data_IF_623095513984
#
_entry.id   IF_623095513984
#
_cell.length_a   1.000
_cell.length_b   1.000
_cell.length_c   1.000
_cell.angle_alpha   90.00
_cell.angle_beta   90.00
_cell.angle_gamma   90.00
#
_symmetry.space_group_name_H-M   'P 1'
#
loop_
_entity.id
_entity.type
_entity.pdbx_description
1 polymer ?
#
# COMPACT_ATOMS: atom_id res chain seq x y z
N UNK A 1 13.56 -39.64 35.59
CA UNK A 1 13.17 -38.49 35.65
C UNK A 1 13.62 -37.85 34.50
N UNK A 2 12.75 -37.23 33.30
CA UNK A 2 12.72 -36.43 31.79
C UNK A 2 12.13 -35.21 32.82
N UNK A 3 12.75 -34.16 31.78
CA UNK A 3 12.45 -32.87 32.13
C UNK A 3 10.93 -33.20 30.68
N UNK A 4 10.71 -32.13 31.90
CA UNK A 4 9.25 -31.71 31.31
C UNK A 4 9.32 -30.90 29.72
N UNK A 5 8.91 -30.81 28.57
CA UNK A 5 9.14 -30.56 27.69
C UNK A 5 8.29 -29.02 27.76
N UNK A 6 8.03 -27.91 28.12
CA UNK A 6 7.21 -26.90 28.44
C UNK A 6 6.55 -27.03 26.68
N UNK A 7 5.55 -27.33 26.20
CA UNK A 7 4.79 -27.35 25.04
C UNK A 7 4.95 -25.13 25.08
N UNK A 8 5.74 -24.57 24.44
CA UNK A 8 5.12 -22.97 24.39
C UNK A 8 4.39 -23.23 22.83
N UNK A 9 3.13 -22.26 23.65
CA UNK A 9 1.86 -21.88 22.79
C UNK A 9 2.69 -20.86 21.53
N UNK A 10 2.31 -21.39 20.08
CA UNK A 10 2.80 -20.35 19.14
C UNK A 10 2.61 -19.07 19.33
N UNK A 11 3.95 -18.62 19.54
CA UNK A 11 4.17 -17.17 19.76
C UNK A 11 3.10 -16.29 18.49
N UNK A 12 2.64 -15.54 19.20
CA UNK A 12 2.03 -14.96 18.99
C UNK A 12 2.96 -13.55 17.97
N UNK A 13 3.33 -14.37 16.63
CA UNK A 13 4.41 -12.99 15.70
C UNK A 13 3.73 -11.73 16.05
N UNK A 14 4.82 -10.47 16.61
CA UNK A 14 4.34 -9.43 16.64
C UNK A 14 4.31 -9.02 15.17
N UNK A 15 3.05 -8.28 15.22
CA UNK A 15 2.23 -7.59 13.45
C UNK A 15 3.62 -6.39 13.04
N UNK A 16 3.39 -6.39 12.12
CA UNK A 16 4.68 -5.95 11.04
C UNK A 16 3.81 -4.24 11.30
N UNK A 17 3.10 -4.12 11.45
CA UNK A 17 2.45 -3.22 11.33
C UNK A 17 1.64 -2.73 12.85
N UNK A 18 1.61 -1.97 13.56
CA UNK A 18 0.39 -1.67 14.41
C UNK A 18 0.47 -0.04 15.09
N UNK A 19 -1.07 0.30 14.75
CA UNK A 19 -1.47 1.47 14.95
C UNK A 19 -1.91 1.18 16.74
N UNK A 20 -2.04 2.10 17.22
CA UNK A 20 -2.61 2.51 18.51
C UNK A 20 -3.24 3.82 19.05
N UNK A 21 -4.57 3.90 18.19
CA UNK A 21 -5.06 5.42 19.02
C UNK A 21 -4.55 6.51 18.17
N UNK A 22 -4.19 6.42 16.62
CA UNK A 22 -3.20 7.13 16.26
C UNK A 22 -4.10 8.37 15.43
N UNK A 23 -3.42 9.55 15.81
CA UNK A 23 -4.00 10.48 15.54
C UNK A 23 -3.07 11.36 14.51
N UNK A 24 -3.72 11.40 12.75
CA UNK A 24 -3.16 13.28 12.87
C UNK A 24 -3.80 14.32 12.26
N UNK A 25 -2.67 15.18 12.72
CA UNK A 25 -3.80 16.07 12.41
C UNK A 25 -2.62 17.16 12.02
N UNK A 26 -2.95 18.39 11.13
CA UNK A 26 -2.38 19.38 10.21
C UNK A 26 -2.56 20.85 10.81
N UNK A 27 -1.63 21.47 10.83
CA UNK A 27 -2.16 23.53 11.21
C UNK A 27 -1.83 23.52 10.09
N UNK A 28 -3.27 24.57 9.59
CA UNK A 28 -3.62 25.29 8.36
C UNK A 28 -2.96 26.66 8.67
N UNK A 29 -3.11 27.27 6.95
CA UNK A 29 -1.86 28.83 6.94
C UNK A 29 -3.31 29.71 8.21
N UNK A 30 -4.79 29.52 8.34
CA UNK A 30 -5.14 30.65 9.41
C UNK A 30 -5.41 30.40 10.86
N UNK A 31 -3.62 29.32 10.88
CA UNK A 31 -3.80 28.48 12.85
C UNK A 31 -4.73 27.43 13.29
N UNK A 32 -5.64 27.10 12.43
CA UNK A 32 -6.43 26.04 12.58
C UNK A 32 -6.07 24.60 12.68
N UNK A 33 -6.51 23.62 13.12
CA UNK A 33 -5.91 22.14 13.30
C UNK A 33 -6.90 21.48 12.19
N UNK A 34 -6.26 21.16 11.34
CA UNK A 34 -7.38 20.16 10.61
C UNK A 34 -7.01 18.72 10.96
N UNK A 35 -7.87 17.93 11.52
CA UNK A 35 -7.41 16.61 12.20
C UNK A 35 -7.67 15.71 10.46
N UNK A 36 -6.96 15.37 10.68
CA UNK A 36 -6.90 14.33 8.66
C UNK A 36 -7.85 12.57 9.41
N UNK A 37 -7.06 12.48 10.30
CA UNK A 37 -7.55 11.01 10.98
C UNK A 37 -7.50 10.97 12.45
N UNK A 38 -8.24 10.10 13.09
CA UNK A 38 -8.47 9.96 14.19
C UNK A 38 -8.86 8.44 14.84
N UNK A 39 -8.51 8.51 16.34
CA UNK A 39 -8.65 6.85 16.42
C UNK A 39 -8.45 5.80 15.44
N UNK A 40 -7.46 5.85 15.15
CA UNK A 40 -7.23 4.48 14.17
C UNK A 40 -6.43 3.46 14.95
N UNK A 41 -6.76 2.00 15.38
CA UNK A 41 -6.27 1.16 15.67
C UNK A 41 -6.50 -0.56 14.33
N UNK A 42 -5.55 -0.36 13.72
CA UNK A 42 -4.88 -1.19 13.01
C UNK A 42 -3.76 -2.17 13.29
N UNK A 43 -3.83 -3.28 13.22
CA UNK A 43 -2.75 -4.45 13.30
C UNK A 43 -2.45 -4.94 11.94
N UNK A 44 -0.96 -4.98 11.41
CA UNK A 44 -1.37 -5.75 10.14
C UNK A 44 0.03 -7.08 10.22
N UNK A 45 -0.53 -8.22 10.33
CA UNK A 45 0.68 -9.73 10.44
C UNK A 45 1.39 -9.35 9.49
N UNK A 46 3.01 -10.09 9.99
CA UNK A 46 3.77 -10.18 8.60
C UNK A 46 3.36 -11.09 7.74
N UNK A 47 3.54 -10.61 6.46
CA UNK A 47 3.28 -11.52 4.88
C UNK A 47 1.39 -11.35 4.77
N UNK A 48 0.76 -10.22 5.10
CA UNK A 48 -0.41 -10.14 5.05
C UNK A 48 -0.80 -8.69 4.13
N UNK A 49 -1.75 -9.65 3.20
CA UNK A 49 -2.14 -7.90 1.75
C UNK A 49 -3.19 -7.36 2.94
N UNK A 50 -3.56 -6.03 3.30
CA UNK A 50 -4.67 -5.72 3.59
C UNK A 50 -4.63 -4.48 2.69
N UNK A 51 -5.98 -4.08 2.31
CA UNK A 51 -6.23 -3.03 1.45
C UNK A 51 -6.93 -1.92 2.24
N UNK A 52 -6.59 -0.78 1.89
CA UNK A 52 -7.49 0.57 2.58
C UNK A 52 -8.26 1.14 1.67
N UNK A 53 -9.69 1.20 1.57
CA UNK A 53 -10.62 1.89 0.54
C UNK A 53 -11.34 3.32 1.59
N UNK A 54 -11.88 3.93 1.24
CA UNK A 54 -12.32 5.18 1.22
C UNK A 54 -13.20 6.32 0.63
N UNK A 55 -13.05 7.10 0.71
CA UNK A 55 -13.93 8.44 0.21
C UNK A 55 -12.42 9.44 -0.55
N UNK A 56 -12.76 9.74 -1.21
CA UNK A 56 -11.71 10.70 -1.74
C UNK A 56 -11.57 11.96 -0.67
N UNK A 57 -10.02 12.14 -0.50
CA UNK A 57 -9.55 13.07 0.89
C UNK A 57 -9.93 12.90 2.43
N UNK A 58 -10.11 11.55 2.07
CA UNK A 58 -10.62 10.68 4.14
C UNK A 58 -9.06 10.49 4.52
N UNK A 59 -8.11 10.65 4.32
CA UNK A 59 -7.10 10.39 4.87
C UNK A 59 -6.18 9.17 4.81
N UNK A 60 -6.65 8.40 3.80
CA UNK A 60 -5.98 7.22 3.31
C UNK A 60 -4.44 7.79 3.27
N UNK A 61 -4.02 7.85 2.24
CA UNK A 61 -2.45 8.65 2.07
C UNK A 61 -2.04 8.98 3.47
N UNK A 62 -2.25 9.90 4.48
CA UNK A 62 -1.92 10.46 5.66
C UNK A 62 -1.76 9.46 6.63
N UNK A 63 -2.75 8.28 6.46
CA UNK A 63 -2.20 7.03 7.52
C UNK A 63 -0.92 6.05 6.68
N UNK A 64 -0.80 6.11 5.42
CA UNK A 64 0.47 5.39 4.95
C UNK A 64 1.21 5.91 5.63
N UNK A 65 1.30 7.45 5.39
CA UNK A 65 2.38 8.56 5.52
C UNK A 65 2.98 8.56 7.27
N UNK A 66 1.67 8.36 7.91
CA UNK A 66 2.07 7.54 9.47
C UNK A 66 2.85 6.69 9.84
N UNK A 67 2.60 5.55 8.70
CA UNK A 67 3.36 3.98 8.80
C UNK A 67 4.63 4.38 8.22
N UNK A 68 4.66 5.15 7.48
CA UNK A 68 6.41 5.68 6.63
C UNK A 68 6.95 6.32 7.73
N UNK A 69 6.36 7.08 8.60
CA UNK A 69 7.34 7.66 9.29
C UNK A 69 7.13 9.25 9.03
N UNK A 70 7.00 9.71 7.79
CA UNK A 70 6.59 10.81 7.06
C UNK A 70 5.68 12.08 7.31
N UNK A 71 5.18 11.39 8.77
CA UNK A 71 3.81 12.54 9.38
C UNK A 71 4.23 12.27 10.91
N UNK A 72 3.96 13.43 11.53
CA UNK A 72 3.86 13.22 13.21
C UNK A 72 2.74 13.19 13.44
N UNK A 73 2.73 11.93 14.24
CA UNK A 73 1.41 11.20 14.90
C UNK A 73 0.96 11.54 16.69
N UNK A 74 -0.23 11.76 16.99
CA UNK A 74 -0.39 11.25 18.42
C UNK A 74 -0.91 9.62 18.42
N UNK A 75 -0.52 9.37 19.36
CA UNK A 75 -0.92 7.79 19.35
C UNK A 75 0.35 6.78 19.70
N UNK A 76 0.35 5.58 19.22
CA UNK A 76 1.62 4.88 18.57
C UNK A 76 1.30 4.00 18.03
N UNK A 77 2.29 4.45 17.00
CA UNK A 77 3.23 3.57 15.48
C UNK A 77 3.83 2.57 16.12
N UNK A 78 3.90 1.66 15.99
CA UNK A 78 4.81 0.24 16.08
C UNK A 78 4.92 -0.25 14.92
N UNK A 79 6.72 -1.03 14.40
CA UNK A 79 6.99 -1.94 13.41
C UNK A 79 7.85 -2.95 14.17
N UNK A 80 6.80 -3.80 13.50
CA UNK A 80 7.46 -5.69 14.38
C UNK A 80 8.16 -5.39 15.87
N UNK A 81 6.45 -4.80 16.40
CA UNK A 81 7.01 -4.50 17.86
C UNK A 81 7.44 -3.60 18.64
N UNK A 82 8.52 -2.75 17.52
CA UNK A 82 9.42 -1.65 18.37
C UNK A 82 8.76 -0.41 17.53
N UNK A 83 8.93 0.81 18.91
CA UNK A 83 7.96 2.06 18.17
C UNK A 83 8.83 2.64 17.26
N UNK A 84 7.88 3.28 16.15
CA UNK A 84 8.34 3.75 15.35
C UNK A 84 9.02 4.96 15.51
N UNK A 85 10.54 5.47 15.02
CA UNK A 85 11.31 6.56 15.34
C UNK A 85 11.79 7.31 13.80
N UNK A 86 10.67 8.26 13.50
CA UNK A 86 11.65 8.61 12.37
C UNK A 86 11.10 7.56 11.03
N UNK A 87 12.03 7.84 10.46
CA UNK A 87 11.40 7.03 8.67
C UNK A 87 11.41 5.73 8.94
N UNK A 88 10.67 4.89 8.97
CA UNK A 88 10.40 3.74 8.52
C UNK A 88 11.12 3.17 7.62
N UNK A 89 12.97 3.01 7.85
CA UNK A 89 13.09 2.58 7.24
C UNK A 89 13.31 1.14 6.51
N UNK A 90 12.16 -0.05 7.43
CA UNK A 90 11.84 -1.59 7.13
C UNK A 90 10.65 -1.27 5.59
N UNK A 91 10.30 0.17 5.39
CA UNK A 91 9.21 -0.05 4.56
C UNK A 91 9.66 0.87 3.28
N UNK A 92 8.92 0.16 2.47
CA UNK A 92 9.41 0.66 0.81
C UNK A 92 7.45 1.36 0.21
N UNK A 93 7.99 2.92 -0.22
CA UNK A 93 6.76 3.61 -0.37
C UNK A 93 6.55 3.53 -1.99
N UNK A 94 5.48 2.89 -2.58
CA UNK A 94 4.97 3.28 -4.13
C UNK A 94 4.16 3.95 -3.88
N UNK A 95 4.57 5.27 -4.63
CA UNK A 95 3.55 6.23 -4.53
C UNK A 95 2.79 6.33 -5.54
N UNK A 96 1.71 7.53 -5.53
CA UNK A 96 0.56 7.97 -6.61
C UNK A 96 0.70 7.99 -8.23
N UNK A 97 1.76 8.77 -8.12
CA UNK A 97 2.88 9.46 -9.12
C UNK A 97 3.97 8.97 -9.26
N UNK A 98 4.01 8.44 -10.35
CA UNK A 98 6.04 7.96 -10.59
C UNK A 98 6.88 8.89 -10.34
N UNK A 99 7.93 8.69 -8.90
CA UNK A 99 8.61 9.42 -8.47
C UNK A 99 9.95 8.69 -9.41
N UNK A 100 9.86 8.97 -10.72
CA UNK A 100 11.06 8.18 -11.65
C UNK A 100 11.55 9.67 -12.25
N UNK A 101 12.92 9.62 -12.09
CA UNK A 101 14.40 10.74 -12.64
C UNK A 101 13.88 10.65 -13.96
N UNK A 102 13.19 11.79 -14.69
CA UNK A 102 12.98 11.74 -16.17
C UNK A 102 14.55 11.88 -16.91
N UNK A 103 15.67 12.28 -16.52
CA UNK A 103 16.85 11.99 -16.70
C UNK A 103 17.53 10.79 -16.76
N UNK A 104 16.62 9.89 -16.16
CA UNK A 104 17.60 8.81 -16.03
C UNK A 104 16.88 7.63 -16.62
N UNK A 105 17.58 7.04 -17.60
CA UNK A 105 17.13 5.51 -18.13
C UNK A 105 16.27 4.53 -16.62
N UNK A 106 15.49 3.48 -17.32
CA UNK A 106 14.55 2.72 -16.34
C UNK A 106 15.86 2.04 -15.69
N UNK A 107 16.65 1.20 -15.63
CA UNK A 107 18.09 0.33 -15.34
C UNK A 107 18.71 1.76 -13.92
N UNK A 108 18.91 3.06 -14.80
CA UNK A 108 19.29 3.62 -13.54
C UNK A 108 18.47 4.43 -12.88
N UNK A 109 16.90 4.09 -13.04
CA UNK A 109 16.42 4.57 -11.81
C UNK A 109 15.77 3.31 -11.12
N UNK A 110 15.76 2.28 -11.02
CA UNK A 110 15.94 1.41 -10.32
C UNK A 110 17.51 1.00 -9.23
N UNK A 111 18.62 1.49 -10.64
CA UNK A 111 19.99 1.25 -9.59
C UNK A 111 19.81 2.54 -8.08
N UNK A 112 19.51 3.66 -8.49
CA UNK A 112 19.54 4.53 -7.90
C UNK A 112 19.12 3.99 -6.41
N UNK A 113 18.09 3.28 -5.93
CA UNK A 113 17.53 3.35 -4.76
C UNK A 113 18.45 2.48 -3.56
N UNK A 114 19.59 2.01 -4.41
CA UNK A 114 21.08 1.40 -3.85
C UNK A 114 21.75 1.99 -3.10
N UNK A 115 22.05 3.39 -3.75
CA UNK A 115 23.18 4.65 -3.79
C UNK A 115 22.88 4.79 -2.16
N UNK A 116 21.56 4.89 -1.02
CA UNK A 116 21.61 5.35 0.10
C UNK A 116 22.50 4.06 0.78
N UNK A 117 22.76 2.55 0.58
CA UNK A 117 22.55 1.93 1.01
C UNK A 117 24.24 1.20 0.78
N UNK A 118 25.10 2.01 0.18
CA UNK A 118 26.57 1.52 0.17
C UNK A 118 26.57 0.91 -0.81
N UNK A 119 25.86 0.57 -1.68
CA UNK A 119 26.06 -0.36 -2.81
C UNK A 119 26.71 -0.37 -3.87
N UNK A 120 28.10 -0.92 -4.51
CA UNK A 120 28.54 -0.48 -5.56
C UNK A 120 27.83 -0.46 -7.07
N UNK A 121 28.07 0.66 -7.97
CA UNK A 121 27.39 1.08 -8.79
C UNK A 121 27.43 -0.18 -9.78
N UNK A 122 28.29 -1.22 -9.91
CA UNK A 122 28.15 -2.22 -10.94
C UNK A 122 27.10 -3.21 -10.04
N UNK A 123 27.53 -3.72 -8.78
CA UNK A 123 26.47 -4.47 -8.21
C UNK A 123 24.92 -3.80 -8.36
N UNK A 124 24.76 -2.92 -8.13
CA UNK A 124 23.29 -1.95 -7.97
C UNK A 124 22.79 -2.31 -9.66
N UNK A 125 23.81 -2.14 -10.53
CA UNK A 125 23.06 -1.98 -12.01
C UNK A 125 22.89 -3.56 -12.18
N UNK A 126 22.76 -4.28 -11.82
CA UNK A 126 23.32 -5.93 -12.11
C UNK A 126 21.76 -6.62 -11.43
N UNK A 127 22.07 -5.64 -10.06
CA UNK A 127 20.62 -6.19 -9.30
C UNK A 127 19.44 -5.38 -9.88
N UNK A 128 19.50 -4.29 -10.39
CA UNK A 128 18.43 -3.61 -11.26
C UNK A 128 18.03 -4.15 -12.19
N UNK A 129 19.20 -4.81 -13.32
CA UNK A 129 18.78 -5.43 -14.50
C UNK A 129 17.69 -6.99 -14.13
N UNK A 130 18.10 -7.11 -12.91
CA UNK A 130 17.42 -8.52 -12.51
C UNK A 130 15.96 -8.46 -12.03
N UNK A 131 16.11 -6.96 -11.37
CA UNK A 131 14.66 -6.70 -10.93
C UNK A 131 13.69 -6.42 -12.32
N UNK A 132 14.59 -5.21 -13.34
CA UNK A 132 13.48 -5.19 -14.68
C UNK A 132 13.08 -6.60 -15.29
N UNK A 133 13.80 -7.56 -14.96
CA UNK A 133 13.01 -9.12 -15.67
C UNK A 133 12.52 -9.39 -14.91
N UNK A 134 12.26 -9.18 -13.92
CA UNK A 134 11.23 -10.28 -12.57
C UNK A 134 9.63 -8.98 -13.08
N UNK A 135 10.03 -7.75 -13.55
CA UNK A 135 8.57 -6.85 -13.47
C UNK A 135 8.60 -6.83 -15.06
N UNK A 136 8.89 -7.73 -16.07
CA UNK A 136 8.91 -8.17 -17.12
C UNK A 136 9.19 -7.04 -18.08
N UNK A 137 10.63 -5.99 -17.91
CA UNK A 137 10.99 -5.06 -18.41
C UNK A 137 12.29 -5.15 -19.11
N UNK A 138 12.77 -6.36 -19.54
CA UNK A 138 14.14 -6.98 -19.95
C UNK A 138 14.70 -5.76 -20.80
N UNK A 139 13.59 -5.77 -21.73
CA UNK A 139 13.91 -5.22 -23.21
C UNK A 139 13.46 -3.07 -23.22
N UNK A 140 13.26 -2.72 -21.91
CA UNK A 140 13.40 -1.57 -22.02
C UNK A 140 14.43 -0.87 -20.92
N UNK A 141 15.37 -1.39 -20.67
CA UNK A 141 16.28 -1.19 -19.82
C UNK A 141 17.34 0.68 -19.70
N UNK A 142 17.40 0.17 -21.02
CA UNK A 142 17.94 2.03 -21.67
C UNK A 142 16.44 3.05 -21.99
N UNK A 143 15.45 2.53 -22.16
CA UNK A 143 14.75 3.63 -22.11
C UNK A 143 14.43 4.64 -20.87
N UNK A 144 14.15 5.47 -21.42
CA UNK A 144 13.55 7.18 -20.44
C UNK A 144 12.12 7.12 -20.08
N UNK A 145 12.03 7.51 -18.85
CA UNK A 145 10.54 7.58 -18.77
C UNK A 145 9.49 8.21 -19.45
N UNK A 146 9.72 8.97 -20.22
CA UNK A 146 9.05 9.70 -22.03
C UNK A 146 8.66 9.04 -22.63
N UNK A 147 9.63 7.95 -22.97
CA UNK A 147 9.75 6.77 -24.05
C UNK A 147 8.80 5.44 -23.65
N UNK A 148 8.51 5.36 -22.48
CA UNK A 148 7.69 4.07 -21.50
C UNK A 148 6.23 4.58 -21.28
N UNK A 149 5.30 3.43 -21.56
CA UNK A 149 4.13 3.41 -21.13
C UNK A 149 3.62 4.07 -20.09
N UNK A 150 2.54 4.48 -19.81
CA UNK A 150 1.88 4.51 -17.96
C UNK A 150 2.45 3.05 -17.24
N UNK A 151 1.87 2.12 -17.32
CA UNK A 151 1.99 0.46 -16.82
C UNK A 151 3.47 0.09 -17.28
N UNK A 152 4.35 0.30 -18.09
CA UNK A 152 5.96 0.50 -17.94
C UNK A 152 6.46 1.14 -17.53
N UNK A 153 6.25 2.59 -16.92
CA UNK A 153 6.89 3.56 -15.70
C UNK A 153 6.21 2.57 -14.55
N UNK A 154 4.98 2.31 -14.01
CA UNK A 154 4.78 1.61 -13.04
C UNK A 154 5.44 0.56 -12.80
N UNK A 155 5.66 -0.63 -13.57
CA UNK A 155 6.47 -0.95 -13.56
C UNK A 155 8.11 -0.79 -12.78
N UNK A 156 8.49 0.05 -13.54
CA UNK A 156 9.70 0.37 -13.08
C UNK A 156 9.59 1.24 -12.09
N UNK A 157 8.81 1.72 -11.19
CA UNK A 157 8.91 2.37 -9.96
C UNK A 157 8.46 1.30 -8.81
N UNK A 158 7.89 0.05 -9.49
CA UNK A 158 7.57 -1.02 -8.53
C UNK A 158 8.67 -1.98 -7.92
N UNK A 159 10.21 -2.03 -9.50
CA UNK A 159 11.12 -2.31 -9.10
C UNK A 159 12.09 -1.99 -8.40
N UNK A 160 11.65 -0.53 -8.64
CA UNK A 160 13.00 0.31 -7.45
C UNK A 160 12.74 0.14 -6.04
N UNK A 161 11.12 0.42 -5.85
CA UNK A 161 10.95 -0.07 -4.46
C UNK A 161 11.31 -1.17 -3.72
N UNK A 162 11.00 -2.49 -4.99
CA UNK A 162 11.74 -4.14 -4.32
C UNK A 162 13.12 -4.20 -4.62
N UNK A 163 14.16 -3.20 -5.04
CA UNK A 163 15.02 -3.72 -5.45
C UNK A 163 15.69 -3.67 -4.14
N UNK A 164 15.10 -2.33 -3.07
CA UNK A 164 15.82 -2.42 -1.92
C UNK A 164 15.50 -3.50 -0.27
N UNK A 165 14.80 -4.72 -0.84
CA UNK A 165 13.75 -5.82 -0.27
C UNK A 165 13.45 -5.51 1.17
N UNK A 166 12.19 -4.49 1.21
CA UNK A 166 11.66 -3.88 1.97
C UNK A 166 10.57 -5.32 2.64
N UNK A 167 10.61 -4.87 3.88
CA UNK A 167 9.75 -5.79 4.71
C UNK A 167 8.55 -5.49 4.99
N UNK A 168 7.92 -4.47 4.43
CA UNK A 168 6.70 -3.75 4.25
C UNK A 168 6.42 -3.09 3.34
N UNK A 169 5.44 -3.39 2.45
CA UNK A 169 5.12 -2.50 1.06
C UNK A 169 3.84 -1.60 1.19
N UNK A 170 4.25 0.07 1.47
CA UNK A 170 3.19 1.19 1.09
C UNK A 170 3.04 1.61 -0.13
N UNK A 171 1.78 1.40 -0.12
CA UNK A 171 1.12 1.30 -2.07
C UNK A 171 -0.12 2.32 -2.18
N UNK A 172 0.26 3.62 -2.55
CA UNK A 172 -0.87 4.63 -2.18
C UNK A 172 -1.66 5.05 -3.89
N UNK A 173 -2.70 4.36 -4.12
CA UNK A 173 -3.70 4.64 -5.29
C UNK A 173 -2.56 4.31 -6.68
N UNK A 174 -1.33 3.03 -6.90
CA UNK A 174 -0.43 2.75 -7.33
C UNK A 174 -1.33 2.78 -8.27
N UNK A 175 -2.09 2.14 -9.07
CA UNK A 175 -2.72 1.73 -10.56
C UNK A 175 -3.89 2.86 -10.63
N UNK A 176 -4.18 3.73 -9.98
CA UNK A 176 -5.31 4.50 -10.47
C UNK A 176 -5.51 5.39 -11.62
N UNK A 177 -3.85 5.87 -12.19
CA UNK A 177 -3.72 6.46 -13.53
C UNK A 177 -3.89 5.38 -14.64
N UNK A 178 -3.70 3.96 -15.04
CA UNK A 178 -3.93 2.75 -15.53
C UNK A 178 -5.04 2.65 -16.22
N UNK A 179 -5.20 2.49 -17.43
CA UNK A 179 -6.50 1.71 -17.63
C UNK A 179 -6.80 0.29 -17.14
N UNK A 180 -8.38 -0.40 -17.27
CA UNK A 180 -8.92 -0.97 -16.99
C UNK A 180 -7.92 -2.31 -16.71
N UNK A 181 -7.41 -2.95 -18.31
CA UNK A 181 -6.47 -3.83 -18.57
C UNK A 181 -5.36 -3.53 -18.24
N UNK A 182 -4.55 -2.85 -18.36
CA UNK A 182 -2.96 -2.79 -17.71
C UNK A 182 -3.08 -2.42 -15.92
N UNK A 183 -4.25 -2.06 -15.70
CA UNK A 183 -4.48 -1.96 -14.24
C UNK A 183 -4.69 -3.48 -13.54
N UNK A 184 -5.70 -4.50 -14.37
CA UNK A 184 -5.26 -5.91 -14.02
C UNK A 184 -3.93 -6.56 -14.29
N UNK A 185 -3.37 -6.20 -15.14
CA UNK A 185 -2.35 -6.71 -16.00
C UNK A 185 -1.02 -6.61 -14.57
N UNK A 186 -0.84 -5.68 -14.16
CA UNK A 186 -0.58 -4.76 -12.97
C UNK A 186 -0.92 -5.39 -11.24
N UNK A 187 -2.08 -5.78 -10.96
CA UNK A 187 -2.68 -6.59 -10.21
C UNK A 187 -1.83 -8.00 -10.13
N UNK A 188 -2.22 -8.65 -10.96
CA UNK A 188 -1.46 -10.37 -11.17
C UNK A 188 -0.34 -10.19 -11.48
N UNK A 189 0.58 -8.99 -11.49
CA UNK A 189 2.21 -9.29 -11.56
C UNK A 189 2.25 -8.59 -10.23
N UNK A 190 2.18 -7.70 -9.32
CA UNK A 190 1.95 -7.59 -8.10
C UNK A 190 2.01 -8.67 -7.02
N UNK A 191 0.66 -9.07 -6.91
CA UNK A 191 0.34 -10.68 -6.74
C UNK A 191 1.35 -11.67 -7.16
N UNK A 192 1.49 -12.19 -7.89
CA UNK A 192 2.79 -13.25 -8.39
C UNK A 192 3.79 -12.88 -8.04
N UNK A 193 4.68 -11.94 -7.49
CA UNK A 193 5.58 -11.14 -6.67
C UNK A 193 5.33 -11.01 -5.17
N UNK A 194 4.40 -10.85 -5.26
CA UNK A 194 4.28 -10.97 -3.58
C UNK A 194 4.26 -12.23 -2.93
N UNK A 195 3.37 -13.41 -3.91
CA UNK A 195 3.16 -14.66 -3.72
C UNK A 195 4.93 -15.44 -3.01
N UNK A 196 5.17 -14.94 -3.93
CA UNK A 196 6.93 -15.42 -3.96
C UNK A 196 7.65 -14.93 -2.50
N UNK A 197 7.12 -13.71 -2.05
CA UNK A 197 8.14 -13.16 -1.05
C UNK A 197 7.13 -12.58 -0.19
N UNK A 198 6.10 -13.33 0.57
CA UNK A 198 4.98 -12.44 1.49
C UNK A 198 5.38 -11.43 1.94
N UNK A 199 5.48 -10.20 1.79
CA UNK A 199 5.98 -9.54 2.55
C UNK A 199 4.38 -8.29 3.19
N UNK A 200 4.66 -7.67 4.45
CA UNK A 200 3.15 -6.86 4.85
C UNK A 200 3.06 -6.13 3.90
N UNK A 201 1.45 -5.96 3.44
CA UNK A 201 1.17 -4.82 2.53
C UNK A 201 0.32 -3.98 2.81
N UNK A 202 0.19 -2.73 2.79
CA UNK A 202 -0.33 -1.84 2.63
C UNK A 202 -0.79 -1.14 1.61
N UNK A 203 -1.88 -1.71 1.26
CA UNK A 203 -2.36 -1.13 -0.23
C UNK A 203 -3.95 -0.13 -0.64
N UNK A 204 -3.97 1.25 -0.54
CA UNK A 204 -4.64 2.21 -0.95
C UNK A 204 -5.30 2.00 -1.99
N UNK A 205 -6.68 2.14 -2.35
CA UNK A 205 -7.13 2.09 -3.77
C UNK A 205 -8.62 2.75 -3.35
N UNK A 206 -9.44 3.10 -4.31
CA UNK A 206 -10.84 3.77 -4.55
C UNK A 206 -11.45 2.54 -5.13
N UNK A 207 -10.86 1.71 -5.66
CA UNK A 207 -11.76 0.15 -6.52
C UNK A 207 -11.37 -0.87 -5.83
N UNK A 208 -12.87 -1.31 -5.47
CA UNK A 208 -13.12 -2.56 -5.03
C UNK A 208 -12.60 -3.84 -5.17
N UNK A 209 -12.81 -3.69 -6.75
CA UNK A 209 -12.49 -4.89 -7.57
C UNK A 209 -11.10 -4.88 -7.41
N UNK A 210 -9.81 -4.29 -7.38
CA UNK A 210 -8.40 -4.26 -7.01
C UNK A 210 -8.72 -4.38 -5.18
N UNK A 211 -9.27 -4.25 -4.17
CA UNK A 211 -9.08 -4.26 -3.23
C UNK A 211 -9.65 -5.84 -2.89
N UNK A 212 -10.93 -6.31 -3.31
CA UNK A 212 -11.10 -7.83 -2.88
C UNK A 212 -9.85 -8.69 -3.87
N UNK A 213 -9.78 -8.38 -4.81
CA UNK A 213 -8.43 -9.15 -5.70
C UNK A 213 -7.31 -9.41 -5.19
N UNK A 214 -6.58 -8.52 -4.60
CA UNK A 214 -5.90 -8.44 -4.20
C UNK A 214 -5.36 -8.61 -2.35
N UNK A 215 -5.88 -8.04 -1.52
CA UNK A 215 -5.84 -8.39 -0.27
C UNK A 215 -6.47 -9.78 0.37
N UNK A 216 -5.84 -10.03 2.01
CA UNK A 216 -6.67 -10.75 2.48
C UNK A 216 -7.85 -10.34 3.13
N UNK A 217 -7.59 -8.60 3.37
CA UNK A 217 -8.04 -7.82 4.57
C UNK A 217 -8.77 -6.93 4.01
N UNK A 218 -10.19 -6.42 3.77
CA UNK A 218 -10.08 -4.80 3.39
C UNK A 218 -10.24 -4.13 4.82
N UNK A 219 -9.87 -2.50 5.07
CA UNK A 219 -10.51 -1.64 5.59
C UNK A 219 -11.60 -0.88 5.49
N UNK A 220 -12.20 -0.70 5.90
CA UNK A 220 -13.01 0.61 5.18
C UNK A 220 -12.90 2.45 6.42
N UNK A 221 -12.99 3.37 5.62
CA UNK A 221 -12.53 4.26 6.06
C UNK A 221 -13.68 5.40 5.80
N UNK A 222 -13.89 5.63 6.97
CA UNK A 222 -14.99 7.02 6.97
C UNK A 222 -14.77 7.90 6.21
N UNK A 223 -15.68 9.02 6.09
CA UNK A 223 -15.63 10.21 5.71
C UNK A 223 -14.75 11.04 6.32
N UNK A 224 -13.92 11.74 5.67
CA UNK A 224 -13.05 13.28 6.64
C UNK A 224 -14.44 14.30 6.53
N UNK A 225 -13.77 15.54 7.84
CA UNK A 225 -12.48 14.87 8.68
C UNK A 225 -12.64 14.21 9.63
N UNK A 226 -11.32 14.07 10.45
CA UNK A 226 -11.69 13.51 11.39
C UNK A 226 -11.92 11.68 11.22
N UNK A 227 -11.62 11.05 10.04
CA UNK A 227 -11.98 9.94 9.30
C UNK A 227 -11.47 8.90 10.45
N UNK A 228 -12.07 7.69 10.71
CA UNK A 228 -11.98 6.58 11.50
C UNK A 228 -12.01 5.11 10.58
N UNK A 229 -11.12 4.14 10.83
CA UNK A 229 -12.28 2.56 10.65
C UNK A 229 -13.38 2.34 11.37
N UNK A 230 -14.39 2.30 9.80
CA UNK A 230 -15.68 1.80 10.32
C UNK A 230 -15.66 0.39 10.00
N UNK A 231 -15.20 -0.11 9.43
CA UNK A 231 -15.69 -1.55 9.17
C UNK A 231 -13.97 -2.56 8.60
N UNK A 232 -14.01 -3.28 8.18
CA UNK A 232 -12.65 -5.01 8.39
C UNK A 232 -13.67 -5.92 7.84
N UNK A 233 -13.39 -6.17 6.52
CA UNK A 233 -13.58 -7.24 5.67
C UNK A 233 -12.48 -8.45 5.34
N UNK A 234 -12.41 -9.71 6.05
CA UNK A 234 -11.89 -10.49 5.74
C UNK A 234 -12.21 -10.92 4.34
N UNK A 235 -11.05 -11.63 3.38
CA UNK A 235 -11.57 -12.22 2.10
C UNK A 235 -11.28 -12.95 2.07
N UNK A 236 -11.85 -14.24 1.94
CA UNK A 236 -11.94 -15.53 2.33
C UNK A 236 -12.07 -16.07 1.24
N UNK A 237 -11.51 -15.71 -0.24
CA UNK A 237 -11.45 -15.99 -1.61
C UNK A 237 -10.24 -16.74 -1.75
N UNK A 238 -10.23 -17.89 -2.54
CA UNK A 238 -8.47 -18.88 -2.25
C UNK A 238 -8.04 -18.14 -3.28
N UNK A 239 -6.69 -17.89 -3.02
CA UNK A 239 -5.36 -17.76 -3.89
C UNK A 239 -5.27 -19.37 -4.57
N UNK A 240 -4.47 -19.08 -5.56
CA UNK A 240 -3.61 -17.36 -6.66
C UNK A 240 -5.22 -17.31 -7.34
N UNK A 241 -5.21 -15.75 -6.99
CA UNK A 241 -6.29 -14.67 -7.21
C UNK A 241 -5.74 -14.25 -8.59
N UNK A 242 -5.17 -14.79 -9.92
CA UNK A 242 -5.02 -14.60 -10.94
C UNK A 242 -6.35 -14.35 -11.75
N UNK A 243 -6.43 -13.53 -12.69
CA UNK A 243 -6.85 -13.19 -13.75
C UNK A 243 -8.05 -12.96 -13.18
N UNK A 244 -9.10 -12.47 -14.82
CA UNK A 244 -10.76 -12.15 -14.53
C UNK A 244 -11.27 -13.31 -13.72
N UNK A 245 -11.58 -14.29 -14.17
CA UNK A 245 -12.13 -14.91 -13.55
C UNK A 245 -12.19 -15.81 -11.88
N UNK A 246 -12.20 -14.74 -11.11
CA UNK A 246 -12.36 -14.46 -9.62
C UNK A 246 -13.43 -13.50 -9.45
N UNK A 247 -13.02 -12.88 -10.18
CA UNK A 247 -14.66 -11.54 -10.17
C UNK A 247 -15.65 -12.28 -10.65
N UNK A 248 -15.94 -13.51 -11.08
CA UNK A 248 -17.38 -13.59 -12.05
C UNK A 248 -17.41 -14.70 -10.37
N UNK A 249 -16.72 -15.27 -9.30
CA UNK A 249 -16.86 -15.74 -7.95
C UNK A 249 -18.59 -15.28 -7.76
N UNK A 250 -19.28 -16.07 -7.30
CA UNK A 250 -20.25 -15.03 -6.39
C UNK A 250 -20.10 -14.83 -5.27
N UNK A 251 -18.61 -15.41 -4.73
CA UNK A 251 -18.60 -14.97 -2.94
C UNK A 251 -17.92 -13.49 -2.74
N UNK A 252 -17.10 -13.41 -4.60
CA UNK A 252 -16.76 -11.78 -5.46
C UNK A 252 -17.61 -11.07 -4.80
N UNK A 253 -18.52 -11.10 -5.44
CA UNK A 253 -19.80 -9.67 -5.45
C UNK A 253 -20.40 -10.44 -4.08
N UNK A 254 -20.74 -10.74 -3.30
CA UNK A 254 -21.58 -10.64 -1.92
C UNK A 254 -20.32 -10.17 -0.84
N UNK A 255 -18.92 -10.01 -1.06
CA UNK A 255 -17.62 -9.02 -0.27
C UNK A 255 -17.91 -7.92 -1.26
N UNK A 256 -18.24 -7.65 -2.57
CA UNK A 256 -18.31 -6.14 -2.94
C UNK A 256 -19.17 -5.54 -2.74
N UNK A 257 -20.34 -6.32 -2.29
CA UNK A 257 -22.15 -5.94 -1.54
C UNK A 257 -21.57 -5.05 -0.34
N UNK A 258 -20.54 -6.29 0.06
CA UNK A 258 -20.80 -6.01 1.54
C UNK A 258 -19.76 -5.02 2.06
N UNK A 259 -18.99 -4.63 1.31
CA UNK A 259 -17.86 -3.44 1.86
C UNK A 259 -18.85 -2.23 0.81
N UNK A 260 -19.47 -2.11 0.25
CA UNK A 260 -20.40 -1.31 -1.04
C UNK A 260 -21.13 -0.72 0.30
N UNK A 261 -21.77 -1.75 1.28
CA UNK A 261 -22.54 -0.75 2.10
C UNK A 261 -22.31 -0.36 2.98
N UNK A 262 -20.73 -0.21 3.66
CA UNK A 262 -20.37 -0.10 4.56
C UNK A 262 -20.01 1.35 3.79
N UNK A 263 -19.49 1.60 2.61
CA UNK A 263 -18.83 2.90 1.95
C UNK A 263 -19.73 3.55 1.38
N UNK A 264 -21.12 3.16 1.17
CA UNK A 264 -22.18 3.95 0.72
C UNK A 264 -22.45 5.57 1.11
N UNK A 265 -22.54 5.48 2.38
CA UNK A 265 -22.81 6.38 2.74
C UNK A 265 -22.02 7.06 3.77
N UNK A 266 -20.85 6.92 3.85
CA UNK A 266 -19.67 7.74 3.96
C UNK A 266 -19.15 8.03 2.49
N UNK A 267 -19.06 7.93 1.52
CA UNK A 267 -19.57 8.61 -0.30
C UNK A 267 -19.86 9.90 -0.59
N UNK A 268 -21.36 9.01 0.37
CA UNK A 268 -22.77 10.04 0.14
C UNK A 268 -22.20 11.93 0.57
N UNK A 269 -21.53 11.10 2.19
CA UNK A 269 -21.03 12.37 3.25
C UNK A 269 -20.17 13.09 2.47
N UNK A 270 -19.01 12.53 2.21
CA UNK A 270 -18.06 13.41 1.49
C UNK A 270 -18.72 14.27 0.20
N UNK A 271 -19.66 13.58 -0.48
CA UNK A 271 -20.25 14.49 -1.77
C UNK A 271 -20.71 15.65 -1.04
N UNK A 272 -21.63 15.34 -0.10
CA UNK A 272 -22.54 16.47 0.51
C UNK A 272 -21.99 17.53 0.97
N UNK A 273 -20.30 17.32 1.76
CA UNK A 273 -19.77 17.90 2.13
C UNK A 273 -18.90 19.12 1.61
N UNK A 274 -18.41 18.35 0.31
CA UNK A 274 -17.42 18.97 -0.52
C UNK A 274 -18.36 19.95 -1.71
N UNK A 275 -19.75 19.61 -1.75
CA UNK A 275 -20.50 20.55 -2.47
C UNK A 275 -20.70 21.69 -1.63
N UNK A 276 -20.96 21.87 -0.18
CA UNK A 276 -21.11 22.49 0.42
C UNK A 276 -19.93 23.58 0.65
N UNK A 277 -18.33 23.04 0.52
CA UNK A 277 -17.09 23.69 0.53
C UNK A 277 -17.02 24.58 -0.83
N UNK A 278 -17.36 24.37 -1.77
CA UNK A 278 -17.43 24.68 -3.16
C UNK A 278 -18.56 25.89 -3.57
N UNK A 279 -19.56 26.23 -2.80
CA UNK A 279 -20.54 27.03 -2.66
C UNK A 279 -20.33 28.38 -2.14
N UNK A 280 -19.32 28.41 -0.84
CA UNK A 280 -19.08 29.17 0.08
C UNK A 280 -17.30 29.87 -0.42
#
# INVERSE_FOLDING_TARGET
MRPDVSTASPDQAKPAVELRGVEVAFRLADGTDYRAVRDIDLAIAPGEFVTIVGPTGCGKSTLLNAVAGLVSVRGAVRIFGSPLAGLNRRAGYLFQQDALMPWKTALANVAVALEPAGVSAGEARDRAGECLQRVGLANFMDRYPHQLSGGQRKRVALAQTLIRDPEILLMDEPFGPLDAQTRALMGDLLLSLWSADRKAVIFVTHDLDEAISLADRVVVMSAGPAARIIAEHRIDLPRPRVGADIRLAPRFHALQRAIWADLRDEVMRAYASGAAGAAA
#
